data_IF_820619387669
#
_entry.id   IF_820619387669
#
_cell.length_a   1.000
_cell.length_b   1.000
_cell.length_c   1.000
_cell.angle_alpha   90.00
_cell.angle_beta   90.00
_cell.angle_gamma   90.00
#
_symmetry.space_group_name_H-M   'P 1'
#
loop_
_entity.id
_entity.type
_entity.pdbx_description
1 polymer ?
#
# COMPACT_ATOMS: atom_id res chain seq x y z
N UNK A 1 -8.65 8.10 -26.54
CA UNK A 1 -9.12 8.84 -24.84
C UNK A 1 -8.36 8.12 -24.28
N UNK A 2 -7.74 8.86 -22.78
CA UNK A 2 -7.03 8.35 -21.78
C UNK A 2 -8.19 7.86 -21.02
N UNK A 3 -8.43 6.67 -21.08
CA UNK A 3 -8.95 6.05 -20.21
C UNK A 3 -9.31 6.32 -18.67
N UNK A 4 -10.26 6.69 -17.87
CA UNK A 4 -9.88 7.32 -16.40
C UNK A 4 -9.50 6.05 -15.66
N UNK A 5 -8.23 6.67 -14.68
CA UNK A 5 -7.59 5.76 -13.84
C UNK A 5 -8.21 5.63 -12.58
N UNK A 6 -8.91 4.42 -11.76
CA UNK A 6 -9.46 4.35 -10.59
C UNK A 6 -8.24 3.88 -9.57
N UNK A 7 -8.41 4.99 -8.60
CA UNK A 7 -7.69 4.69 -7.45
C UNK A 7 -8.17 3.79 -6.27
N UNK A 8 -8.22 2.17 -5.94
CA UNK A 8 -8.65 2.51 -4.48
C UNK A 8 -8.29 1.74 -3.61
N UNK A 9 -8.52 2.65 -2.49
CA UNK A 9 -7.83 2.45 -1.37
C UNK A 9 -8.42 0.78 -0.53
N UNK A 10 -7.97 -0.02 -0.07
CA UNK A 10 -8.38 -1.51 0.38
C UNK A 10 -7.92 -0.95 1.87
N UNK A 11 -8.78 -0.88 3.28
CA UNK A 11 -8.71 -0.49 4.34
C UNK A 11 -7.95 -1.92 4.75
N UNK A 12 -7.28 -1.71 6.05
CA UNK A 12 -6.33 -2.68 7.28
C UNK A 12 -7.85 -4.00 7.74
N UNK A 13 -8.73 -3.46 7.81
CA UNK A 13 -10.44 -4.21 8.01
C UNK A 13 -10.94 -4.83 6.90
N UNK A 14 -10.54 -4.65 5.49
CA UNK A 14 -11.54 -5.02 4.80
C UNK A 14 -11.76 -6.31 4.44
N UNK A 15 -10.81 -7.06 4.28
CA UNK A 15 -10.48 -8.90 3.59
C UNK A 15 -11.02 -10.01 4.99
N UNK A 16 -12.62 -9.40 4.92
CA UNK A 16 -13.01 -10.45 5.96
C UNK A 16 -13.48 -11.56 4.88
N UNK A 17 -14.33 -12.50 5.79
CA UNK A 17 -14.90 -13.69 5.59
C UNK A 17 -15.71 -13.18 4.43
N UNK A 18 -16.22 -13.44 3.29
CA UNK A 18 -17.06 -12.85 1.81
C UNK A 18 -16.46 -11.67 1.58
N UNK A 19 -15.54 -10.97 1.51
CA UNK A 19 -15.09 -10.13 0.89
C UNK A 19 -15.01 -10.01 -0.35
N UNK A 20 -15.10 -9.28 -1.55
CA UNK A 20 -15.43 -9.44 -2.90
C UNK A 20 -14.30 -8.40 -3.49
N UNK A 21 -13.82 -7.68 -2.55
CA UNK A 21 -12.77 -6.54 -3.21
C UNK A 21 -11.80 -7.06 -4.32
N UNK A 22 -11.59 -7.96 -4.26
CA UNK A 22 -10.69 -8.96 -4.99
C UNK A 22 -11.09 -9.25 -6.38
N UNK A 23 -11.90 -9.65 -6.47
CA UNK A 23 -12.42 -10.37 -7.63
C UNK A 23 -13.32 -8.83 -8.45
N UNK A 24 -13.97 -8.10 -7.92
CA UNK A 24 -14.24 -7.01 -8.24
C UNK A 24 -13.22 -6.25 -8.84
N UNK A 25 -11.87 -5.83 -8.29
CA UNK A 25 -10.48 -5.63 -9.07
C UNK A 25 -10.27 -6.18 -10.24
N UNK A 26 -10.24 -7.49 -10.07
CA UNK A 26 -9.74 -8.59 -11.27
C UNK A 26 -10.99 -8.17 -12.26
N UNK A 27 -11.81 -8.31 -12.16
CA UNK A 27 -13.28 -8.04 -12.98
C UNK A 27 -13.05 -6.60 -13.90
N UNK A 28 -12.79 -5.59 -13.00
CA UNK A 28 -12.91 -4.50 -13.42
C UNK A 28 -11.22 -3.97 -14.60
N UNK A 29 -10.34 -4.88 -14.21
CA UNK A 29 -9.29 -5.36 -15.05
C UNK A 29 -9.44 -5.60 -16.29
N UNK A 30 -10.52 -6.80 -16.21
CA UNK A 30 -10.58 -7.84 -17.52
C UNK A 30 -11.76 -6.95 -18.07
N UNK A 31 -12.41 -5.64 -17.92
CA UNK A 31 -13.28 -4.79 -18.40
C UNK A 31 -12.43 -3.51 -18.90
N UNK A 32 -10.87 -3.62 -18.96
CA UNK A 32 -10.16 -2.79 -19.35
C UNK A 32 -10.20 -1.89 -18.40
N UNK A 33 -10.43 -1.36 -17.69
CA UNK A 33 -10.11 -0.50 -16.91
C UNK A 33 -8.57 -0.43 -16.02
N UNK A 34 -8.30 0.65 -15.78
CA UNK A 34 -6.77 1.11 -15.31
C UNK A 34 -6.96 1.40 -14.04
N UNK A 35 -6.38 0.46 -13.09
CA UNK A 35 -6.46 0.16 -11.19
C UNK A 35 -4.91 0.76 -11.16
N UNK A 36 -5.53 1.75 -9.67
CA UNK A 36 -4.09 1.48 -8.99
C UNK A 36 -4.79 1.21 -7.68
N UNK A 37 -4.25 0.04 -6.97
CA UNK A 37 -4.18 -0.22 -5.21
C UNK A 37 -3.75 0.13 -4.60
N UNK A 38 -4.33 1.06 -3.54
CA UNK A 38 -3.40 1.72 -2.23
C UNK A 38 -3.56 1.08 -1.00
N UNK A 39 -2.97 0.18 -0.27
CA UNK A 39 -3.41 -0.46 1.35
C UNK A 39 -2.80 0.01 2.20
N UNK A 40 -3.07 -0.48 3.37
CA UNK A 40 -2.79 0.43 4.47
C UNK A 40 -2.30 -1.13 5.45
N UNK A 41 -2.01 -1.20 6.83
CA UNK A 41 -1.98 -2.65 7.63
C UNK A 41 -1.48 -2.36 8.94
N UNK A 42 -2.20 -1.28 9.30
CA UNK A 42 -1.78 -1.02 10.74
C UNK A 42 -1.87 -1.88 11.34
N UNK A 43 -2.69 -3.23 12.04
CA UNK A 43 -3.27 -3.97 12.40
C UNK A 43 -1.89 -5.33 12.49
N UNK A 44 -1.30 -5.60 10.85
CA UNK A 44 -0.41 -6.57 10.97
C UNK A 44 0.81 -5.94 11.55
N UNK A 45 0.98 -4.46 11.24
CA UNK A 45 2.37 -3.77 11.88
C UNK A 45 2.29 -3.77 13.56
N UNK A 46 1.09 -3.69 14.17
CA UNK A 46 0.90 -3.56 15.95
C UNK A 46 1.23 -4.92 15.94
N UNK A 47 0.76 -6.21 15.35
CA UNK A 47 1.30 -7.72 15.65
C UNK A 47 3.06 -7.15 15.52
N UNK A 48 3.10 -7.48 14.49
CA UNK A 48 4.65 -7.35 14.54
C UNK A 48 5.45 -6.97 15.79
N UNK A 49 5.22 -5.55 15.83
CA UNK A 49 6.03 -4.55 16.50
C UNK A 49 5.73 -5.48 18.00
N UNK A 50 4.80 -6.01 18.67
CA UNK A 50 3.99 -6.63 19.53
C UNK A 50 5.39 -7.64 19.62
N UNK A 51 4.89 -8.59 19.13
CA UNK A 51 5.87 -10.29 18.66
C UNK A 51 7.45 -9.66 18.87
N UNK A 52 8.55 -8.73 18.40
CA UNK A 52 9.25 -7.83 18.66
C UNK A 52 9.52 -7.24 20.16
N UNK A 53 8.63 -7.15 21.05
CA UNK A 53 8.76 -6.62 22.03
C UNK A 53 9.21 -5.17 21.86
N UNK A 54 8.81 -4.07 20.82
CA UNK A 54 8.68 -3.00 20.33
C UNK A 54 7.58 -2.45 20.73
N UNK A 55 7.59 -1.05 21.78
CA UNK A 55 6.64 -0.61 22.05
C UNK A 55 6.07 0.17 20.81
N UNK A 56 4.72 0.28 21.07
CA UNK A 56 3.61 1.20 20.26
C UNK A 56 3.39 2.26 20.60
N UNK A 57 3.14 3.68 20.47
CA UNK A 57 2.55 4.63 20.72
C UNK A 57 1.61 5.22 19.55
N UNK A 58 0.85 6.19 20.33
CA UNK A 58 0.34 7.26 19.21
C UNK A 58 -0.13 8.46 19.82
N UNK A 59 -0.23 9.75 18.73
CA UNK A 59 -0.54 10.88 18.65
C UNK A 59 -1.44 11.31 17.80
N UNK A 60 -2.80 11.73 18.12
CA UNK A 60 -3.51 12.34 16.93
C UNK A 60 -4.13 11.33 16.26
N UNK A 61 -4.19 9.82 16.85
CA UNK A 61 -4.34 8.85 15.67
C UNK A 61 -3.34 8.29 14.81
N UNK A 62 -2.28 9.12 14.83
CA UNK A 62 -1.01 8.87 14.04
C UNK A 62 0.05 7.67 15.27
N UNK A 63 0.60 6.98 14.30
CA UNK A 63 1.73 5.86 15.27
C UNK A 63 3.05 6.82 15.48
N UNK A 64 3.40 7.10 16.48
CA UNK A 64 4.98 7.70 16.43
C UNK A 64 5.52 6.10 16.06
N UNK A 65 6.74 6.86 15.27
CA UNK A 65 7.55 6.29 14.55
C UNK A 65 8.93 6.41 14.87
N UNK A 66 9.73 5.72 15.30
CA UNK A 66 11.53 5.54 15.77
C UNK A 66 12.00 4.94 14.67
N UNK A 67 13.15 4.53 14.43
CA UNK A 67 13.95 3.96 13.58
C UNK A 67 13.73 2.69 13.33
N UNK A 68 13.60 1.67 14.63
CA UNK A 68 13.56 0.51 14.66
C UNK A 68 11.74 0.05 13.75
N UNK A 69 10.86 0.96 14.55
CA UNK A 69 9.61 0.81 14.34
C UNK A 69 9.38 1.54 12.59
N UNK A 70 9.93 2.06 12.37
CA UNK A 70 10.21 2.83 11.02
C UNK A 70 10.63 1.00 10.11
N UNK A 71 11.40 0.50 10.25
CA UNK A 71 12.11 -0.76 9.77
C UNK A 71 10.72 -2.04 9.66
N UNK A 72 10.07 -1.58 10.76
CA UNK A 72 9.17 -2.82 10.97
C UNK A 72 7.64 -2.68 10.26
N UNK A 73 7.73 -1.79 10.08
CA UNK A 73 6.61 -0.70 9.42
C UNK A 73 6.75 -1.00 7.67
N UNK A 74 7.95 -0.87 7.38
CA UNK A 74 8.14 -0.59 5.95
C UNK A 74 8.41 -2.40 5.70
N UNK A 75 8.95 -2.98 6.29
CA UNK A 75 8.95 -4.46 6.11
C UNK A 75 7.47 -5.56 6.02
N UNK A 76 6.65 -4.66 6.73
CA UNK A 76 5.03 -5.58 7.22
C UNK A 76 4.10 -4.93 5.95
N UNK A 77 4.51 -3.14 5.81
CA UNK A 77 3.91 -2.94 4.73
C UNK A 77 4.02 -3.66 3.26
N UNK A 78 5.34 -3.36 2.88
CA UNK A 78 5.65 -3.14 1.06
C UNK A 78 6.32 -4.89 1.50
N UNK A 79 6.66 -5.88 2.38
CA UNK A 79 7.31 -6.81 2.26
C UNK A 79 6.09 -8.23 2.25
N UNK A 80 5.19 -8.05 3.61
CA UNK A 80 4.44 -8.66 3.98
C UNK A 80 2.66 -8.31 3.33
N UNK A 81 2.48 -7.41 3.56
CA UNK A 81 0.36 -7.49 3.33
C UNK A 81 0.61 -6.69 1.94
N UNK A 82 1.60 -5.88 1.39
CA UNK A 82 1.79 -5.92 -0.14
C UNK A 82 1.72 -7.11 -0.74
N UNK A 83 2.49 -8.11 -0.79
CA UNK A 83 2.42 -9.48 -1.39
C UNK A 83 1.60 -10.07 -1.23
N UNK A 84 0.88 -10.35 -0.37
CA UNK A 84 -0.09 -11.15 0.40
C UNK A 84 -1.33 -10.64 -1.23
N UNK A 85 -1.63 -9.11 -1.46
CA UNK A 85 -2.55 -8.55 -1.89
C UNK A 85 -2.12 -8.54 -3.23
N UNK A 86 -0.68 -8.80 -3.67
CA UNK A 86 -0.34 -9.11 -5.15
C UNK A 86 -0.71 -10.51 -5.39
N UNK A 87 -0.38 -11.42 -4.48
CA UNK A 87 -0.51 -13.15 -5.08
C UNK A 87 -1.83 -13.15 -4.67
N UNK A 88 -2.70 -13.14 -3.99
CA UNK A 88 -4.23 -12.95 -3.91
C UNK A 88 -5.36 -12.76 -5.43
N UNK A 89 -4.62 -11.04 -6.21
CA UNK A 89 -5.00 -10.61 -6.98
C UNK A 89 -4.66 -11.60 -8.15
N UNK A 90 -3.46 -12.09 -8.35
CA UNK A 90 -2.68 -13.15 -9.21
C UNK A 90 -2.99 -14.52 -9.59
N UNK A 91 -4.03 -14.70 -8.23
CA UNK A 91 -4.61 -16.20 -8.36
C UNK A 91 -5.92 -16.42 -8.73
N UNK A 92 -6.53 -14.97 -8.69
CA UNK A 92 -7.68 -14.58 -9.26
C UNK A 92 -7.67 -14.23 -10.92
N UNK A 93 -6.39 -14.11 -11.57
CA UNK A 93 -6.20 -14.07 -12.68
C UNK A 93 -5.88 -12.29 -13.08
N UNK A 94 -5.46 -12.16 -12.35
CA UNK A 94 -5.49 -10.46 -12.56
C UNK A 94 -3.39 -9.98 -12.46
N UNK A 95 -3.21 -9.01 -12.97
CA UNK A 95 -2.44 -8.67 -13.37
C UNK A 95 -1.79 -8.07 -12.21
N UNK A 96 -1.50 -8.15 -11.36
CA UNK A 96 -0.45 -7.34 -10.51
C UNK A 96 0.98 -6.74 -10.17
N UNK A 97 1.59 -5.57 -9.64
CA UNK A 97 2.74 -5.45 -9.47
C UNK A 97 3.21 -4.61 -8.40
N UNK A 98 3.43 -4.98 -7.14
CA UNK A 98 3.83 -4.50 -6.12
C UNK A 98 4.61 -2.92 -6.36
N UNK A 99 4.58 -1.93 -5.80
CA UNK A 99 5.75 -1.12 -5.29
C UNK A 99 5.37 -0.60 -3.92
N UNK A 100 6.40 0.37 -3.46
CA UNK A 100 6.65 1.06 -2.59
C UNK A 100 6.42 2.64 -2.87
N UNK A 101 6.56 3.77 -2.43
CA UNK A 101 6.75 4.79 -2.18
C UNK A 101 8.06 5.18 -2.64
N UNK A 102 9.09 4.68 -2.60
CA UNK A 102 10.52 4.44 -2.36
C UNK A 102 10.69 4.31 -3.83
N UNK A 103 9.91 3.47 -4.70
CA UNK A 103 10.16 2.47 -6.00
C UNK A 103 10.22 3.83 -7.08
N UNK A 104 11.29 3.89 -7.98
CA UNK A 104 11.47 4.99 -9.19
C UNK A 104 10.72 6.17 -8.75
N UNK A 105 11.13 6.45 -7.11
CA UNK A 105 10.96 7.85 -6.86
C UNK A 105 9.61 8.65 -7.07
N UNK A 106 8.71 7.86 -6.67
CA UNK A 106 7.08 7.52 -6.88
C UNK A 106 6.56 8.78 -6.07
N UNK A 107 6.89 8.72 -4.23
CA UNK A 107 6.40 9.21 -3.43
C UNK A 107 7.99 9.93 -2.80
N UNK A 108 7.82 11.44 -2.57
CA UNK A 108 8.84 11.60 -1.67
C UNK A 108 8.14 12.89 -0.63
N UNK A 109 8.42 12.53 0.74
CA UNK A 109 7.87 13.03 1.51
C UNK A 109 8.93 13.60 2.90
N UNK A 110 8.28 14.45 3.31
CA UNK A 110 9.28 15.25 4.94
C UNK A 110 8.31 14.83 6.35
N UNK A 111 9.33 14.62 6.99
CA UNK A 111 8.69 14.51 8.88
C UNK A 111 7.28 15.32 8.78
N UNK A 112 6.39 14.99 9.55
CA UNK A 112 5.19 15.46 9.30
C UNK A 112 5.28 16.45 10.78
N UNK A 113 6.06 15.86 11.95
CA UNK A 113 5.86 16.72 12.87
C UNK A 113 7.21 15.92 13.88
N UNK A 114 8.51 16.70 14.82
CA UNK A 114 9.14 15.95 15.30
C UNK A 114 8.43 15.28 16.26
N UNK A 115 7.49 15.23 17.32
CA UNK A 115 6.93 14.60 17.87
C UNK A 115 6.17 13.15 17.42
N UNK A 116 5.75 12.91 16.00
CA UNK A 116 5.40 11.78 15.42
C UNK A 116 7.08 10.91 14.78
N UNK A 117 8.14 11.35 15.04
CA UNK A 117 9.66 10.85 14.54
C UNK A 117 9.45 10.96 12.91
N UNK A 118 9.87 9.16 12.38
CA UNK A 118 10.05 9.73 10.99
C UNK A 118 8.04 9.42 10.08
N UNK A 119 6.98 9.53 10.55
CA UNK A 119 5.72 9.49 10.27
C UNK A 119 6.13 10.74 9.51
N UNK A 120 5.42 10.33 7.91
CA UNK A 120 5.89 11.46 6.76
C UNK A 120 4.62 12.18 6.61
N UNK A 121 4.65 13.14 6.11
CA UNK A 121 3.60 13.72 4.77
C UNK A 121 3.76 13.77 3.39
N UNK A 122 3.75 13.20 2.61
CA UNK A 122 3.65 12.96 1.14
C UNK A 122 4.11 15.33 0.68
N UNK A 123 5.35 15.16 -0.04
CA UNK A 123 5.22 16.93 -0.64
C UNK A 123 5.56 16.79 -1.93
N UNK A 124 5.95 15.10 -2.80
CA UNK A 124 5.68 15.18 -4.04
C UNK A 124 5.32 14.01 -4.63
N UNK A 125 4.80 13.95 -5.93
CA UNK A 125 4.25 12.67 -6.39
C UNK A 125 5.04 12.59 -7.69
N UNK A 126 5.77 11.72 -7.97
CA UNK A 126 6.29 11.27 -9.64
C UNK A 126 5.27 9.93 -9.69
N UNK A 127 4.20 10.01 -10.57
CA UNK A 127 3.06 8.67 -11.31
C UNK A 127 4.49 8.11 -12.46
N UNK A 128 4.83 8.16 -12.79
CA UNK A 128 5.83 7.81 -13.89
C UNK A 128 5.86 6.47 -13.75
N UNK A 129 6.16 5.63 -13.17
CA UNK A 129 6.12 4.49 -12.46
C UNK A 129 5.00 3.74 -12.32
N UNK A 130 3.77 4.24 -12.33
CA UNK A 130 2.70 3.92 -11.74
C UNK A 130 1.90 3.60 -13.95
N UNK A 131 2.53 4.57 -14.87
CA UNK A 131 1.53 4.95 -16.06
C UNK A 131 2.54 4.12 -17.19
N UNK A 132 4.04 3.63 -16.36
CA UNK A 132 4.26 2.79 -16.91
C UNK A 132 3.46 1.30 -17.13
N UNK A 133 3.57 1.08 -15.45
CA UNK A 133 2.86 -0.28 -15.16
C UNK A 133 1.61 -0.49 -15.92
N UNK A 134 0.74 0.61 -15.76
CA UNK A 134 -0.62 0.69 -16.41
C UNK A 134 -0.80 0.70 -17.76
N UNK A 135 0.08 1.39 -18.71
CA UNK A 135 0.39 1.19 -20.07
C UNK A 135 0.62 -0.31 -20.49
N UNK A 136 1.29 -0.84 -19.32
CA UNK A 136 2.03 -2.20 -19.95
C UNK A 136 0.52 -3.34 -19.45
N UNK A 137 -0.21 -2.92 -19.13
CA UNK A 137 -1.89 -3.54 -17.87
C UNK A 137 -1.47 -4.18 -17.24
N UNK A 138 -0.85 -3.75 -16.19
CA UNK A 138 -0.77 -3.98 -14.82
C UNK A 138 -1.09 -2.88 -13.73
N UNK A 139 -1.79 -3.87 -13.03
CA UNK A 139 -2.27 -2.94 -11.60
C UNK A 139 -1.47 -2.61 -10.68
N UNK A 140 -0.80 -1.61 -10.79
CA UNK A 140 0.11 -1.29 -9.48
C UNK A 140 -0.61 -1.34 -8.17
N UNK A 141 -0.20 -2.30 -6.88
CA UNK A 141 -0.73 -1.83 -5.84
C UNK A 141 0.79 -1.26 -4.62
N UNK A 142 -0.12 -0.40 -4.30
CA UNK A 142 1.17 0.75 -3.31
C UNK A 142 0.65 0.29 -2.14
#
# INVERSE_FOLDING_TARGET
>A
MQKGIIVVKIGGSTLGNHDTTLEDLVELQKQGKSLVVVHGGAKVTSEWLARLGIPTSFVNGLRVTDAETLKVVAAALGGLVNKELVVAIQALGGKAVSLSGCDGNLLWASIKSPELGYAGEVVAVDPTPLKLLLNAGYMPVV
#
